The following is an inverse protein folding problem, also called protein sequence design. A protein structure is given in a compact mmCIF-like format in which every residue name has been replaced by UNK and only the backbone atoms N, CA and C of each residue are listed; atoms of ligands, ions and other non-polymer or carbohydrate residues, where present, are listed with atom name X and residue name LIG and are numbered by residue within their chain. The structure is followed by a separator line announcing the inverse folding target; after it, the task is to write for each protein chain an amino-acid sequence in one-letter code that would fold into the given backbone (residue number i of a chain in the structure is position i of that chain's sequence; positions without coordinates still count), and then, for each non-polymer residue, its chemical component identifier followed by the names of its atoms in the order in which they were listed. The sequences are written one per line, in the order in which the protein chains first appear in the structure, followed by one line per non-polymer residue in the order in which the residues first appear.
data_IF_602687231547
#
_entry.id   IF_602687231547
#
_cell.length_a   1.000
_cell.length_b   1.000
_cell.length_c   1.000
_cell.angle_alpha   90.00
_cell.angle_beta   90.00
_cell.angle_gamma   90.00
#
_symmetry.space_group_name_H-M   'P 1'
#
loop_
_entity.id
_entity.type
_entity.pdbx_description
1 polymer ?
#
# COMPACT_ATOMS: atom_id res chain seq x y z
N UNK A 1 -1.44 -26.50 -39.93
CA UNK A 1 -1.48 -24.78 -39.72
C UNK A 1 -0.26 -24.49 -39.51
N UNK A 2 0.07 -23.24 -40.32
CA UNK A 2 1.54 -22.76 -40.25
C UNK A 2 1.96 -22.13 -39.07
N UNK A 3 3.18 -22.87 -38.05
CA UNK A 3 3.65 -22.56 -37.10
C UNK A 3 4.04 -21.24 -37.07
N UNK A 4 4.55 -20.38 -38.24
CA UNK A 4 4.58 -19.04 -38.44
C UNK A 4 3.50 -18.46 -38.16
N UNK A 5 2.35 -18.69 -38.34
CA UNK A 5 1.75 -17.96 -38.28
C UNK A 5 1.02 -18.06 -36.36
N UNK A 6 0.81 -19.09 -35.88
CA UNK A 6 0.94 -19.40 -34.20
C UNK A 6 1.96 -18.46 -33.75
N UNK A 7 3.01 -18.68 -34.17
CA UNK A 7 3.96 -17.69 -33.39
C UNK A 7 3.82 -16.07 -33.76
N UNK A 8 3.40 -15.59 -34.93
CA UNK A 8 2.96 -14.05 -34.60
C UNK A 8 2.16 -13.87 -34.04
N UNK A 9 0.86 -14.47 -33.96
CA UNK A 9 -0.38 -14.07 -33.21
C UNK A 9 -0.32 -14.49 -31.75
N UNK A 10 0.73 -14.89 -30.95
CA UNK A 10 1.30 -15.34 -29.93
C UNK A 10 1.15 -14.18 -28.63
N UNK A 11 2.37 -12.95 -29.54
CA UNK A 11 1.98 -11.39 -28.78
C UNK A 11 0.92 -10.79 -28.75
N UNK A 12 0.42 -10.34 -30.20
CA UNK A 12 -0.60 -9.78 -29.80
C UNK A 12 -2.08 -10.33 -29.47
N UNK A 13 -2.56 -11.81 -28.68
CA UNK A 13 -3.15 -12.24 -28.38
C UNK A 13 -3.21 -11.89 -26.44
N UNK A 14 -1.78 -12.44 -26.45
CA UNK A 14 -1.15 -12.39 -24.79
C UNK A 14 -1.79 -10.49 -24.47
N UNK A 15 -0.85 -9.34 -25.42
CA UNK A 15 -1.30 -8.34 -24.92
C UNK A 15 -2.52 -7.70 -25.12
N UNK A 16 -3.41 -8.45 -26.41
CA UNK A 16 -5.03 -7.79 -25.99
C UNK A 16 -5.73 -8.28 -24.62
N UNK A 17 -5.32 -9.58 -24.45
CA UNK A 17 -5.88 -10.26 -23.02
C UNK A 17 -5.35 -9.39 -21.96
N UNK A 18 -3.91 -8.72 -21.77
CA UNK A 18 -3.37 -8.08 -20.52
C UNK A 18 -4.28 -6.74 -20.86
N UNK A 19 -4.39 -5.99 -21.82
CA UNK A 19 -5.12 -4.85 -21.97
C UNK A 19 -6.36 -4.92 -21.33
N UNK A 20 -7.62 -5.90 -21.38
CA UNK A 20 -8.87 -6.52 -20.56
C UNK A 20 -8.62 -6.55 -19.41
N UNK A 21 -7.76 -6.87 -19.15
CA UNK A 21 -7.53 -7.52 -17.75
C UNK A 21 -7.38 -6.00 -16.78
N UNK A 22 -6.37 -5.05 -17.08
CA UNK A 22 -5.97 -3.60 -16.99
C UNK A 22 -6.85 -2.83 -16.92
N UNK A 23 -7.70 -2.86 -18.23
CA UNK A 23 -8.92 -2.18 -18.29
C UNK A 23 -10.33 -2.58 -16.98
N UNK A 24 -10.36 -4.04 -16.87
CA UNK A 24 -11.44 -4.38 -15.78
C UNK A 24 -10.90 -3.81 -14.72
N UNK A 25 -9.35 -3.89 -14.08
CA UNK A 25 -9.03 -3.19 -12.99
C UNK A 25 -9.21 -1.81 -12.72
N UNK A 26 -9.00 -1.18 -13.90
CA UNK A 26 -9.62 0.14 -14.01
C UNK A 26 -10.97 0.81 -13.51
N UNK A 27 -11.60 -0.28 -14.35
CA UNK A 27 -13.25 0.22 -13.45
C UNK A 27 -13.54 -0.30 -12.50
N UNK A 28 -13.15 -1.37 -11.59
CA UNK A 28 -13.20 -1.17 -10.03
C UNK A 28 -12.29 -0.29 -9.77
N UNK A 29 -11.54 0.12 -9.86
CA UNK A 29 -10.52 1.08 -9.62
C UNK A 29 -9.98 2.88 -9.85
N UNK A 30 -11.58 3.38 -10.40
CA UNK A 30 -11.35 4.78 -11.37
C UNK A 30 -10.60 5.65 -10.28
N UNK A 31 -10.05 5.58 -9.99
CA UNK A 31 -9.28 6.72 -9.32
C UNK A 31 -7.65 6.34 -9.01
N UNK A 32 -7.21 5.37 -9.90
CA UNK A 32 -5.98 5.01 -10.47
C UNK A 32 -5.91 5.14 -12.10
N UNK A 33 -5.83 6.31 -12.51
CA UNK A 33 -5.76 6.42 -13.63
C UNK A 33 -4.30 5.12 -14.35
N UNK A 34 -3.28 5.44 -13.88
CA UNK A 34 -2.12 4.53 -14.73
C UNK A 34 -2.54 3.43 -15.10
N UNK A 35 -3.39 2.57 -14.32
CA UNK A 35 -4.30 1.40 -15.02
C UNK A 35 -4.90 1.35 -16.19
N UNK A 36 -5.69 2.36 -16.92
CA UNK A 36 -6.38 3.05 -18.28
C UNK A 36 -5.20 3.01 -19.14
N UNK A 37 -4.12 3.60 -18.56
CA UNK A 37 -2.84 3.63 -19.50
C UNK A 37 -2.05 2.57 -19.74
N UNK A 38 -2.35 1.74 -18.68
CA UNK A 38 -1.42 0.04 -19.12
C UNK A 38 -2.40 -0.74 -20.06
N UNK A 39 -3.48 -0.65 -19.60
CA UNK A 39 -4.64 -1.00 -20.67
C UNK A 39 -4.32 -0.38 -22.22
N UNK A 40 -4.48 0.59 -22.32
CA UNK A 40 -4.29 1.56 -24.04
C UNK A 40 -2.89 1.06 -24.65
N UNK A 41 -1.86 1.01 -23.31
CA UNK A 41 -0.52 0.37 -23.70
C UNK A 41 -0.59 -1.07 -24.73
N UNK A 42 -0.86 -1.76 -23.57
CA UNK A 42 -0.87 -3.38 -23.88
C UNK A 42 -1.74 -3.33 -25.33
N UNK A 43 -3.00 -2.69 -25.66
CA UNK A 43 -3.66 -2.76 -26.79
C UNK A 43 -3.03 -2.18 -28.02
N UNK A 44 -2.34 -0.91 -27.71
CA UNK A 44 -1.80 -0.44 -29.01
C UNK A 44 -0.28 -1.62 -29.39
N UNK A 45 0.16 -2.02 -28.07
CA UNK A 45 1.01 -3.35 -28.98
C UNK A 45 0.69 -4.02 -29.69
N UNK A 46 -0.71 -4.98 -29.38
CA UNK A 46 -1.05 -6.08 -29.94
C UNK A 46 -1.42 -5.11 -31.54
N UNK A 47 -1.76 -3.69 -31.32
CA UNK A 47 -1.98 -3.65 -32.73
C UNK A 47 -0.73 -3.23 -33.66
N UNK A 48 0.31 -2.98 -32.54
CA UNK A 48 1.47 -2.53 -33.64
C UNK A 48 2.17 -4.22 -34.05
N UNK A 49 1.74 -5.84 -33.30
CA UNK A 49 2.01 -6.55 -33.69
C UNK A 49 1.35 -7.57 -34.55
N UNK A 50 -0.02 -6.77 -34.74
CA UNK A 50 -0.83 -7.44 -36.18
C UNK A 50 -0.21 -6.62 -37.52
N UNK A 51 0.25 -5.60 -37.38
CA UNK A 51 0.56 -4.79 -38.24
C UNK A 51 1.90 -4.86 -38.41
N UNK A 52 2.81 -5.48 -38.05
CA UNK A 52 4.28 -6.43 -38.14
C UNK A 52 3.58 -7.43 -38.70
N UNK A 53 2.61 -8.00 -38.57
CA UNK A 53 2.55 -9.77 -39.45
C UNK A 53 1.69 -9.43 -40.61
N UNK A 54 0.65 -7.69 -40.31
CA UNK A 54 -0.40 -8.25 -41.63
C UNK A 54 0.23 -7.07 -41.90
N UNK A 55 0.12 -6.82 -44.07
CA UNK A 55 0.67 -5.51 -44.19
C UNK A 55 -0.20 -4.89 -44.80
N UNK A 56 -1.15 -3.53 -44.26
CA UNK A 56 -2.26 -3.07 -44.88
C UNK A 56 -2.04 -2.73 -46.48
N UNK A 57 -3.33 -2.46 -46.99
CA UNK A 57 -3.66 -2.32 -48.47
C UNK A 57 -2.67 -0.90 -48.98
N UNK A 58 -1.90 -0.23 -47.49
CA UNK A 58 -1.24 1.25 -48.31
C UNK A 58 0.14 1.37 -48.22
N UNK A 59 0.53 -0.29 -48.38
CA UNK A 59 2.11 -0.73 -48.57
C UNK A 59 3.15 -1.35 -47.55
N UNK A 60 3.92 -1.37 -47.78
CA UNK A 60 4.86 -2.10 -47.03
C UNK A 60 5.22 -0.91 -45.99
N UNK A 61 5.63 -0.30 -46.41
CA UNK A 61 6.64 1.57 -45.88
C UNK A 61 5.92 1.61 -44.75
N UNK A 62 4.53 2.19 -45.23
CA UNK A 62 3.66 3.24 -44.31
C UNK A 62 3.11 2.42 -43.03
N UNK A 63 2.78 0.67 -43.72
CA UNK A 63 2.38 0.14 -42.59
C UNK A 63 3.58 -0.50 -41.52
N UNK A 64 4.56 -0.58 -41.75
CA UNK A 64 6.00 -0.70 -41.21
C UNK A 64 5.80 0.09 -40.13
N UNK A 65 6.38 1.42 -40.69
CA UNK A 65 6.12 2.72 -39.49
C UNK A 65 4.81 3.20 -38.72
N UNK A 66 3.49 3.03 -39.08
CA UNK A 66 2.51 2.19 -38.35
C UNK A 66 2.90 1.70 -37.31
N UNK A 67 2.99 0.30 -37.47
CA UNK A 67 3.46 -0.40 -36.43
C UNK A 67 4.21 -0.20 -35.09
N UNK A 68 5.64 0.38 -35.53
CA UNK A 68 6.51 0.95 -35.08
C UNK A 68 6.20 2.02 -34.16
N UNK A 69 5.44 3.28 -34.77
CA UNK A 69 4.83 4.42 -33.84
C UNK A 69 3.95 3.31 -32.70
N UNK A 70 3.20 2.46 -32.76
CA UNK A 70 1.90 1.97 -32.14
C UNK A 70 3.02 1.53 -30.76
N UNK A 71 4.49 0.81 -31.02
CA UNK A 71 5.38 0.14 -30.03
C UNK A 71 5.68 1.30 -29.17
N UNK A 72 6.36 2.15 -30.15
CA UNK A 72 6.52 3.41 -29.68
C UNK A 72 5.99 4.25 -28.26
N UNK A 73 4.41 4.02 -28.87
CA UNK A 73 3.47 5.24 -28.06
C UNK A 73 3.46 4.03 -26.56
N UNK A 74 3.21 2.66 -27.18
CA UNK A 74 3.00 1.75 -26.01
C UNK A 74 3.90 1.41 -25.50
N UNK A 75 5.09 1.83 -25.49
CA UNK A 75 6.33 1.76 -24.57
C UNK A 75 6.55 2.96 -23.59
N UNK A 76 6.36 3.90 -24.30
CA UNK A 76 6.32 5.20 -23.47
C UNK A 76 5.09 5.56 -22.47
N UNK A 77 3.75 4.76 -22.62
CA UNK A 77 2.66 4.74 -21.95
C UNK A 77 3.09 4.33 -20.98
N UNK A 78 3.74 2.75 -21.20
CA UNK A 78 3.59 1.55 -20.01
C UNK A 78 4.96 2.28 -19.09
N UNK A 79 5.87 2.77 -19.83
CA UNK A 79 6.99 3.73 -19.15
C UNK A 79 6.06 4.86 -17.80
N UNK A 80 5.35 5.35 -18.67
CA UNK A 80 4.75 6.76 -17.92
C UNK A 80 3.52 6.16 -17.07
N UNK A 81 3.63 5.02 -16.83
CA UNK A 81 2.10 4.23 -16.07
C UNK A 81 2.99 3.80 -14.81
N UNK A 82 3.86 2.69 -15.36
CA UNK A 82 4.70 2.12 -14.20
C UNK A 82 5.21 3.31 -13.32
N UNK A 83 5.95 4.24 -13.65
CA UNK A 83 6.95 5.58 -13.14
C UNK A 83 5.43 6.31 -12.24
N UNK A 84 4.44 6.71 -12.76
CA UNK A 84 2.88 7.48 -12.38
C UNK A 84 2.80 6.76 -11.07
N UNK A 85 2.71 5.17 -10.98
CA UNK A 85 2.19 4.54 -9.65
C UNK A 85 3.10 4.37 -8.55
N UNK A 86 4.06 4.91 -8.72
CA UNK A 86 4.70 4.75 -7.50
C UNK A 86 4.98 6.79 -7.11
N UNK A 87 3.83 7.44 -7.69
CA UNK A 87 3.68 9.01 -6.89
C UNK A 87 5.05 9.49 -7.75
N UNK A 88 5.86 9.33 -8.70
CA UNK A 88 7.03 9.82 -8.96
C UNK A 88 7.27 10.49 -10.34
N UNK A 89 7.73 11.91 -10.72
CA UNK A 89 7.12 12.53 -11.63
C UNK A 89 7.93 12.19 -12.76
N UNK A 90 7.01 11.71 -13.81
CA UNK A 90 7.66 10.99 -15.21
C UNK A 90 8.60 11.94 -15.68
N UNK A 91 9.56 10.77 -16.15
CA UNK A 91 10.56 11.43 -16.91
C UNK A 91 10.42 12.40 -18.16
N UNK A 92 9.92 13.01 -18.60
CA UNK A 92 9.19 13.20 -19.75
C UNK A 92 10.17 13.40 -21.30
N UNK A 93 11.26 14.15 -20.68
CA UNK A 93 12.43 14.52 -21.15
C UNK A 93 12.94 12.76 -21.64
N UNK A 94 13.50 12.47 -20.84
CA UNK A 94 14.32 11.10 -20.90
C UNK A 94 13.35 10.21 -22.19
N UNK A 95 11.98 10.43 -22.24
CA UNK A 95 11.17 8.87 -22.65
C UNK A 95 10.84 9.94 -24.03
N UNK A 96 10.78 10.67 -23.89
CA UNK A 96 10.44 11.86 -25.22
C UNK A 96 11.83 12.05 -25.90
N UNK A 97 12.76 12.11 -25.61
CA UNK A 97 14.12 11.75 -26.44
C UNK A 97 14.11 10.40 -27.05
N UNK A 98 14.27 9.47 -26.22
CA UNK A 98 14.21 8.10 -26.53
C UNK A 98 13.31 7.67 -27.99
N UNK A 99 12.06 7.78 -27.60
CA UNK A 99 11.12 7.74 -28.40
C UNK A 99 11.16 8.32 -29.51
N UNK A 100 11.60 10.28 -29.91
CA UNK A 100 11.27 10.60 -31.17
C UNK A 100 12.60 10.40 -31.73
N UNK A 101 14.12 10.34 -30.72
CA UNK A 101 15.10 9.50 -31.73
C UNK A 101 15.36 8.28 -32.36
N UNK A 102 14.48 7.08 -31.62
CA UNK A 102 14.57 6.09 -32.01
C UNK A 102 13.71 6.04 -33.63
N UNK A 103 12.09 6.89 -33.60
CA UNK A 103 11.55 6.68 -34.33
C UNK A 103 11.78 7.80 -35.57
N UNK A 104 12.99 8.74 -35.48
CA UNK A 104 13.63 9.73 -36.50
C UNK A 104 14.71 9.14 -36.92
N UNK A 105 15.80 7.99 -36.41
CA UNK A 105 16.73 7.31 -37.10
C UNK A 105 15.83 5.90 -37.53
N UNK A 106 14.38 5.65 -37.33
CA UNK A 106 14.05 4.26 -37.83
C UNK A 106 13.46 4.94 -39.24
N UNK A 107 12.89 5.96 -39.48
CA UNK A 107 12.52 7.04 -40.68
C UNK A 107 13.95 7.53 -41.27
N UNK A 108 14.80 7.53 -40.79
CA UNK A 108 16.01 8.04 -41.61
C UNK A 108 16.69 6.77 -42.42
N UNK A 109 16.95 5.54 -41.53
CA UNK A 109 17.30 4.10 -42.52
C UNK A 109 15.86 3.73 -43.22
N UNK A 110 14.58 4.03 -43.33
CA UNK A 110 13.82 3.75 -44.23
C UNK A 110 13.84 4.31 -45.32
N UNK A 111 13.32 5.99 -45.14
CA UNK A 111 13.77 6.62 -46.64
C UNK A 111 14.78 7.03 -47.12
N UNK A 112 15.58 7.41 -45.97
CA UNK A 112 16.76 8.34 -46.70
C UNK A 112 18.25 7.30 -46.90
N UNK A 113 18.82 6.70 -45.76
CA UNK A 113 19.20 5.67 -46.15
C UNK A 113 19.01 4.37 -45.57
N UNK A 114 18.20 3.13 -47.23
CA UNK A 114 17.45 2.03 -46.14
C UNK A 114 18.25 1.40 -46.06
N UNK A 115 18.38 0.66 -44.75
CA UNK A 115 19.38 -0.18 -44.18
C UNK A 115 17.74 -0.79 -42.98
N UNK A 116 17.63 -2.02 -43.22
CA UNK A 116 16.79 -3.01 -42.23
C UNK A 116 17.50 -3.02 -40.84
N UNK A 117 18.71 -3.39 -41.11
CA UNK A 117 19.82 -3.75 -39.55
C UNK A 117 19.74 -2.48 -38.86
N UNK A 118 20.01 -1.41 -39.29
CA UNK A 118 20.69 -0.08 -38.50
C UNK A 118 18.89 0.58 -38.10
N UNK A 119 17.55 0.14 -38.88
CA UNK A 119 16.51 -0.08 -38.43
C UNK A 119 16.17 -0.98 -37.20
N UNK A 120 16.62 -2.07 -37.16
CA UNK A 120 15.79 -2.71 -35.83
C UNK A 120 16.71 -2.54 -34.65
N UNK A 121 18.53 -2.37 -35.41
CA UNK A 121 19.47 -1.50 -33.85
C UNK A 121 18.71 -0.22 -33.51
N UNK A 122 18.40 0.75 -33.91
CA UNK A 122 17.47 1.80 -33.64
C UNK A 122 16.43 1.79 -32.58
N UNK A 123 15.14 0.88 -33.00
CA UNK A 123 14.44 0.67 -32.08
C UNK A 123 14.72 -0.52 -31.16
N UNK A 124 15.47 -1.17 -31.22
CA UNK A 124 15.94 -1.88 -29.77
C UNK A 124 16.57 -1.22 -28.77
N UNK A 125 17.66 -0.29 -29.36
CA UNK A 125 18.05 0.29 -28.26
C UNK A 125 17.13 1.41 -27.80
N UNK A 126 15.87 2.19 -28.84
CA UNK A 126 14.65 3.17 -28.05
C UNK A 126 13.97 2.21 -27.05
N UNK A 127 13.83 1.00 -26.85
CA UNK A 127 12.89 0.34 -25.95
C UNK A 127 14.04 0.01 -25.08
N UNK A 128 15.05 -0.69 -25.50
CA UNK A 128 16.13 -0.99 -24.04
C UNK A 128 15.99 0.28 -23.19
N UNK A 129 16.46 1.28 -24.07
CA UNK A 129 16.51 2.52 -23.32
C UNK A 129 15.27 3.02 -22.40
N UNK A 130 14.28 2.98 -22.70
CA UNK A 130 12.77 3.05 -22.11
C UNK A 130 13.04 2.19 -20.68
N UNK A 131 13.39 0.82 -20.92
CA UNK A 131 13.41 -0.10 -19.88
C UNK A 131 14.12 0.22 -18.53
N UNK A 132 15.54 0.86 -19.11
CA UNK A 132 16.55 1.04 -18.01
C UNK A 132 15.90 2.88 -17.31
N UNK A 133 14.88 3.54 -18.14
CA UNK A 133 14.82 4.23 -17.58
C UNK A 133 13.50 4.13 -16.50
N UNK A 134 12.76 2.99 -16.90
CA UNK A 134 11.98 2.41 -15.87
C UNK A 134 13.08 2.06 -14.07
N UNK A 135 13.67 0.83 -14.92
CA UNK A 135 14.41 0.26 -13.82
C UNK A 135 15.39 1.85 -12.85
N UNK A 136 16.07 3.05 -13.45
CA UNK A 136 16.46 3.91 -12.75
C UNK A 136 15.34 4.43 -12.02
N UNK A 137 14.07 4.86 -12.46
CA UNK A 137 12.79 5.51 -11.60
C UNK A 137 12.47 4.76 -10.57
N UNK A 138 12.67 3.25 -10.87
CA UNK A 138 12.36 2.10 -9.70
C UNK A 138 13.81 2.15 -8.69
N UNK A 139 14.74 2.27 -8.87
CA UNK A 139 15.83 2.61 -8.24
C UNK A 139 15.42 3.19 -7.08
N UNK A 140 14.90 4.07 -7.03
CA UNK A 140 15.16 4.95 -6.34
C UNK A 140 14.03 5.19 -5.38
N UNK A 141 12.73 4.27 -5.09
CA UNK A 141 11.74 3.40 -4.41
C UNK A 141 12.41 3.29 -3.31
N UNK A 142 11.91 3.85 -1.64
CA UNK A 142 12.61 3.48 -1.04
C UNK A 142 12.31 2.60 0.14
N UNK A 143 10.67 2.01 0.19
CA UNK A 143 9.74 1.15 0.47
C UNK A 143 9.69 0.15 -0.49
N UNK A 144 10.75 -0.87 -0.87
CA UNK A 144 10.29 -1.79 -2.16
C UNK A 144 9.77 -3.31 -1.19
N UNK A 145 8.78 -3.42 -2.00
CA UNK A 145 8.09 -4.64 -1.15
C UNK A 145 8.40 -6.19 -2.69
N UNK A 146 8.19 -7.02 -2.03
CA UNK A 146 8.93 -8.18 -3.07
C UNK A 146 8.15 -7.75 -4.73
N UNK A 147 6.91 -7.34 -5.14
CA UNK A 147 6.58 -7.18 -6.63
C UNK A 147 7.31 -6.02 -6.74
N UNK A 148 7.59 -5.27 -6.23
CA UNK A 148 8.34 -3.67 -6.80
C UNK A 148 9.56 -4.20 -7.13
N UNK A 149 10.30 -5.14 -6.06
CA UNK A 149 11.66 -5.72 -6.28
C UNK A 149 11.68 -6.31 -7.65
N UNK A 150 10.53 -7.33 -8.19
CA UNK A 150 10.17 -8.11 -9.02
C UNK A 150 10.18 -7.12 -10.38
N UNK A 151 9.63 -6.19 -10.34
CA UNK A 151 9.33 -5.01 -11.63
C UNK A 151 10.54 -4.29 -11.64
N UNK A 152 11.32 -3.93 -10.52
CA UNK A 152 12.86 -3.28 -11.03
C UNK A 152 13.80 -4.49 -11.55
N UNK A 153 13.66 -5.59 -11.42
CA UNK A 153 14.91 -6.24 -12.21
C UNK A 153 14.12 -7.01 -13.24
N UNK A 154 12.74 -6.70 -13.68
CA UNK A 154 12.31 -7.80 -15.28
C UNK A 154 12.48 -6.18 -15.86
N UNK A 155 12.57 -5.15 -15.05
CA UNK A 155 12.85 -3.91 -16.34
C UNK A 155 14.17 -3.71 -16.39
N UNK A 156 15.47 -3.58 -15.76
CA UNK A 156 16.83 -3.73 -16.01
C UNK A 156 16.60 -5.03 -17.20
N UNK A 157 16.08 -6.19 -16.77
CA UNK A 157 16.34 -7.53 -17.38
C UNK A 157 15.59 -7.34 -19.31
N UNK A 158 14.84 -6.36 -19.22
CA UNK A 158 13.93 -6.06 -20.37
C UNK A 158 15.16 -5.53 -21.11
N UNK A 159 15.45 -4.14 -20.82
CA UNK A 159 16.30 -2.86 -21.31
C UNK A 159 17.37 -3.98 -21.91
N UNK A 160 18.52 -4.86 -21.35
CA UNK A 160 19.62 -5.46 -21.37
C UNK A 160 19.13 -6.09 -22.17
N UNK A 161 18.33 -7.06 -22.29
CA UNK A 161 17.34 -8.06 -23.56
C UNK A 161 17.19 -7.34 -24.82
N UNK A 162 16.78 -6.26 -24.86
CA UNK A 162 16.74 -4.89 -25.99
C UNK A 162 18.49 -4.82 -26.75
N UNK A 163 19.03 -4.45 -25.96
CA UNK A 163 20.39 -4.19 -26.59
C UNK A 163 21.46 -5.30 -26.35
N UNK A 164 21.49 -6.22 -25.67
CA UNK A 164 22.32 -7.06 -25.90
C UNK A 164 22.09 -8.46 -26.98
N UNK A 165 20.73 -8.70 -26.70
CA UNK A 165 20.42 -9.89 -28.35
C UNK A 165 20.50 -9.02 -29.51
N UNK A 166 20.23 -7.84 -29.39
CA UNK A 166 20.50 -7.36 -30.52
C UNK A 166 21.54 -7.27 -31.23
N UNK A 167 22.48 -7.00 -30.48
CA UNK A 167 23.94 -7.01 -30.46
C UNK A 167 24.78 -8.15 -31.08
N UNK A 168 24.65 -9.24 -30.20
CA UNK A 168 25.10 -10.52 -30.12
C UNK A 168 24.38 -11.42 -31.70
N UNK A 169 23.29 -10.64 -31.66
CA UNK A 169 22.99 -11.37 -33.10
C UNK A 169 23.20 -10.94 -34.20
N UNK A 170 23.20 -9.64 -34.39
CA UNK A 170 23.65 -8.90 -35.43
C UNK A 170 25.34 -9.23 -35.94
N UNK A 171 26.13 -9.08 -35.07
CA UNK A 171 27.35 -9.93 -34.77
C UNK A 171 27.40 -11.11 -35.57
N UNK A 172 26.34 -12.12 -35.21
CA UNK A 172 27.00 -13.36 -35.52
C UNK A 172 26.48 -13.64 -36.69
N UNK A 173 25.62 -13.18 -37.23
CA UNK A 173 24.76 -13.44 -38.29
C UNK A 173 24.61 -12.38 -39.63
N UNK A 174 25.50 -11.33 -39.35
CA UNK A 174 25.82 -10.01 -40.27
C UNK A 174 24.39 -9.38 -40.40
N UNK A 175 24.24 -8.61 -41.66
CA UNK A 175 23.72 -7.27 -42.06
C UNK A 175 21.95 -8.32 -42.60
N UNK A 176 20.94 -7.81 -42.37
CA UNK A 176 19.49 -8.68 -43.03
C UNK A 176 19.55 -7.50 -43.93
N UNK A 177 18.99 -7.95 -45.45
CA UNK A 177 18.93 -7.52 -46.18
C UNK A 177 17.63 -7.68 -47.25
N UNK A 178 16.58 -8.23 -46.14
CA UNK A 178 14.70 -8.31 -46.75
C UNK A 178 14.42 -8.94 -45.70
N UNK A 179 13.10 -8.10 -45.19
CA UNK A 179 12.43 -8.14 -44.44
C UNK A 179 12.22 -9.87 -44.06
N UNK A 180 12.07 -11.03 -45.53
CA UNK A 180 11.75 -12.58 -45.21
C UNK A 180 13.03 -13.00 -44.52
N UNK A 181 13.94 -12.93 -45.02
CA UNK A 181 14.97 -13.32 -44.21
C UNK A 181 15.00 -12.75 -42.89
N UNK A 182 14.76 -12.05 -42.44
CA UNK A 182 14.46 -11.55 -40.77
C UNK A 182 13.61 -12.22 -40.43
N UNK A 183 12.28 -12.44 -40.29
CA UNK A 183 11.46 -13.28 -40.28
C UNK A 183 11.64 -14.67 -39.86
N UNK A 184 12.47 -15.61 -40.88
CA UNK A 184 12.80 -16.39 -40.56
C UNK A 184 14.16 -16.49 -39.72
N UNK A 185 14.48 -15.36 -39.16
CA UNK A 185 15.92 -15.42 -38.27
C UNK A 185 15.65 -15.97 -36.97
N UNK A 186 16.96 -16.66 -36.14
CA UNK A 186 16.60 -17.02 -35.19
C UNK A 186 16.61 -15.74 -33.99
N UNK A 187 16.71 -14.78 -34.61
CA UNK A 187 16.86 -12.88 -34.10
C UNK A 187 15.38 -13.00 -33.80
N UNK A 188 14.40 -13.13 -34.72
CA UNK A 188 12.85 -12.87 -34.80
C UNK A 188 12.50 -13.50 -33.82
N UNK A 189 12.03 -14.96 -33.95
CA UNK A 189 11.97 -15.97 -32.90
C UNK A 189 11.75 -15.71 -31.34
N UNK A 190 13.15 -15.67 -30.88
CA UNK A 190 14.02 -15.29 -30.25
C UNK A 190 13.65 -13.64 -29.21
N UNK A 191 13.15 -13.24 -30.10
CA UNK A 191 12.80 -11.53 -29.87
C UNK A 191 11.21 -11.59 -29.84
N UNK A 192 10.84 -12.60 -30.41
CA UNK A 192 8.70 -12.72 -30.01
C UNK A 192 8.80 -13.72 -28.98
N UNK A 193 9.62 -14.65 -28.97
CA UNK A 193 9.59 -15.39 -27.06
C UNK A 193 10.21 -14.29 -26.12
N UNK A 194 11.16 -14.21 -26.12
CA UNK A 194 11.61 -13.02 -24.96
C UNK A 194 10.34 -11.89 -24.55
N UNK A 195 9.86 -11.26 -25.36
CA UNK A 195 9.13 -10.00 -25.86
C UNK A 195 7.95 -10.77 -25.16
N UNK A 196 6.90 -12.06 -25.42
CA UNK A 196 6.00 -12.62 -24.66
C UNK A 196 6.36 -13.08 -23.53
N UNK A 197 7.59 -13.67 -23.16
CA UNK A 197 8.14 -13.66 -21.87
C UNK A 197 8.42 -12.29 -20.66
N UNK A 198 8.64 -11.37 -21.61
CA UNK A 198 9.05 -10.58 -20.43
C UNK A 198 8.04 -9.63 -20.19
N UNK A 199 7.23 -9.07 -21.30
CA UNK A 199 5.64 -8.44 -21.11
C UNK A 199 4.66 -9.29 -19.99
N UNK A 200 4.60 -10.43 -20.08
CA UNK A 200 3.55 -11.14 -19.08
C UNK A 200 4.18 -11.04 -17.81
N UNK A 201 5.74 -10.83 -17.75
CA UNK A 201 5.97 -11.36 -16.01
C UNK A 201 6.16 -9.64 -15.60
N UNK A 202 6.10 -8.52 -16.31
CA UNK A 202 5.51 -7.17 -16.25
C UNK A 202 4.61 -6.88 -15.72
N UNK A 203 3.87 -7.50 -16.85
CA UNK A 203 2.53 -7.49 -16.63
C UNK A 203 1.80 -8.27 -15.07
N UNK A 204 2.24 -9.55 -14.65
CA UNK A 204 1.82 -10.07 -13.88
C UNK A 204 2.37 -9.60 -12.55
N UNK A 205 3.37 -8.71 -12.23
CA UNK A 205 3.97 -7.90 -10.98
C UNK A 205 3.44 -6.60 -11.13
N UNK A 206 2.87 -6.16 -12.22
CA UNK A 206 2.02 -4.95 -11.68
C UNK A 206 0.70 -5.45 -11.45
N UNK A 207 0.05 -6.65 -11.71
CA UNK A 207 -1.13 -6.86 -11.17
C UNK A 207 -0.96 -7.56 -10.07
N UNK A 208 -0.41 -7.82 -9.37
CA UNK A 208 0.22 -8.04 -7.76
C UNK A 208 0.41 -7.08 -7.61
N UNK A 209 1.08 -6.19 -7.57
CA UNK A 209 1.10 -4.87 -6.99
C UNK A 209 -0.38 -4.29 -7.21
N UNK A 210 -0.96 -4.44 -7.55
CA UNK A 210 -2.13 -3.55 -7.90
C UNK A 210 -3.10 -4.37 -7.05
N UNK A 211 -2.86 -5.74 -6.75
CA UNK A 211 -4.06 -6.37 -6.22
C UNK A 211 -4.17 -6.34 -4.83
N UNK A 212 -2.45 -6.15 -4.06
CA UNK A 212 -1.88 -5.85 -3.01
C UNK A 212 -2.08 -4.90 -2.45
N UNK A 213 -2.04 -3.61 -3.15
CA UNK A 213 -2.57 -2.41 -3.04
C UNK A 213 -4.38 -2.47 -2.84
N UNK A 214 -5.11 -3.01 -3.53
CA UNK A 214 -6.51 -3.49 -2.84
C UNK A 214 -6.81 -4.01 -1.77
N UNK A 215 -6.11 -5.08 -1.28
CA UNK A 215 -6.03 -6.09 -0.50
C UNK A 215 -5.86 -4.79 0.92
N UNK A 216 -4.64 -3.88 0.57
CA UNK A 216 -4.50 -2.99 1.73
C UNK A 216 -5.36 -1.99 2.13
N UNK A 217 -5.76 -1.74 1.08
CA UNK A 217 -7.38 -0.62 1.08
C UNK A 217 -7.95 -1.18 2.04
N UNK A 218 -8.71 -2.48 2.08
CA UNK A 218 -9.63 -3.25 2.20
C UNK A 218 -9.70 -3.88 3.75
N UNK A 219 -8.45 -3.85 3.76
CA UNK A 219 -7.94 -4.31 5.60
C UNK A 219 -7.78 -2.56 6.10
N UNK A 220 -7.20 -1.54 5.44
CA UNK A 220 -7.73 -0.55 6.26
C UNK A 220 -9.16 0.00 6.76
N UNK A 221 -10.03 -0.43 5.92
CA UNK A 221 -11.70 0.01 6.09
C UNK A 221 -11.85 -1.20 7.33
N UNK A 222 -11.56 -2.42 6.60
CA UNK A 222 -11.97 -3.83 7.43
C UNK A 222 -11.05 -3.09 9.12
N UNK A 223 -10.58 -2.77 9.45
CA UNK A 223 -9.72 -2.57 10.82
C UNK A 223 -9.61 -1.03 11.51
N UNK A 224 -10.71 0.04 10.61
CA UNK A 224 -11.31 0.96 11.54
C UNK A 224 -12.82 1.66 11.64
N UNK A 225 -12.87 2.30 12.47
CA UNK A 225 -14.24 2.59 13.18
C UNK A 225 -14.59 3.95 12.03
N UNK A 226 -15.72 3.37 11.35
CA UNK A 226 -15.61 4.75 10.16
C UNK A 226 -16.54 6.17 11.67
N UNK A 227 -16.93 6.11 12.04
CA UNK A 227 -17.55 7.18 13.60
C UNK A 227 -16.25 8.00 13.63
N UNK A 228 -15.62 7.30 14.57
CA UNK A 228 -14.44 7.79 15.52
C UNK A 228 -12.83 8.06 14.73
N UNK A 229 -12.77 7.34 13.12
CA UNK A 229 -11.79 6.74 12.71
C UNK A 229 -10.59 6.62 13.76
N UNK A 230 -10.38 5.90 14.82
CA UNK A 230 -9.51 4.68 15.35
C UNK A 230 -9.97 3.35 14.76
N UNK A 231 -9.08 2.57 15.35
CA UNK A 231 -9.17 1.33 15.36
C UNK A 231 -10.33 0.94 15.24
N UNK A 232 -10.66 -0.19 14.80
CA UNK A 232 -11.93 -0.76 15.65
C UNK A 232 -11.30 -1.75 16.62
N UNK A 233 -12.52 -2.70 17.07
CA UNK A 233 -11.54 -3.79 17.67
C UNK A 233 -10.80 -4.94 17.33
N UNK A 234 -11.09 -5.41 16.28
CA UNK A 234 -10.36 -6.40 15.37
C UNK A 234 -8.82 -5.55 15.02
N UNK A 235 -8.84 -4.57 14.40
CA UNK A 235 -7.51 -3.79 14.26
C UNK A 235 -7.04 -3.06 15.34
N UNK A 236 -7.51 -3.11 16.26
CA UNK A 236 -6.72 -2.72 17.68
C UNK A 236 -6.21 -4.07 18.64
N UNK A 237 -6.93 -5.11 18.53
CA UNK A 237 -6.60 -6.52 18.90
C UNK A 237 -5.41 -6.61 18.14
N UNK A 238 -5.28 -6.27 17.01
CA UNK A 238 -4.04 -7.59 16.07
C UNK A 238 -2.93 -6.37 16.36
N UNK A 239 -3.19 -4.84 16.30
CA UNK A 239 -2.16 -3.80 16.83
C UNK A 239 -1.37 -3.94 17.66
N UNK A 240 -2.36 -4.09 18.54
CA UNK A 240 -1.96 -4.28 20.27
C UNK A 240 -1.12 -5.50 20.59
N UNK A 241 -1.41 -6.44 19.99
CA UNK A 241 -0.48 -7.95 20.09
C UNK A 241 0.38 -7.69 19.31
N UNK A 242 0.84 -7.18 18.21
CA UNK A 242 1.81 -7.37 17.74
C UNK A 242 3.01 -5.66 18.39
N UNK A 243 2.55 -4.88 19.05
CA UNK A 243 3.24 -4.15 20.21
C UNK A 243 3.65 -4.62 21.19
N UNK A 244 2.64 -5.17 21.71
CA UNK A 244 2.96 -6.54 23.36
C UNK A 244 4.22 -7.18 22.72
N UNK A 245 3.94 -8.13 21.86
CA UNK A 245 5.23 -9.01 21.56
C UNK A 245 6.76 -7.94 21.10
N UNK A 246 6.42 -6.43 20.58
CA UNK A 246 7.74 -5.94 20.00
C UNK A 246 8.27 -5.38 21.52
N UNK A 247 7.26 -4.75 22.17
CA UNK A 247 8.28 -4.19 23.86
C UNK A 247 8.18 -5.37 24.37
N UNK A 248 7.62 -7.23 24.46
CA UNK A 248 8.21 -7.84 25.50
C UNK A 248 9.29 -8.54 24.89
N UNK A 249 9.62 -8.49 23.42
CA UNK A 249 11.58 -8.75 22.95
C UNK A 249 12.30 -7.77 23.35
N UNK A 250 12.26 -6.45 23.78
CA UNK A 250 12.83 -5.25 24.22
C UNK A 250 13.00 -4.87 25.11
N UNK A 251 11.99 -5.81 26.41
CA UNK A 251 11.70 -5.53 27.77
C UNK A 251 11.44 -4.09 27.94
N UNK A 252 10.69 -3.15 27.47
CA UNK A 252 9.76 -2.45 27.25
C UNK A 252 8.33 -2.58 28.31
N UNK A 253 8.39 -1.22 29.05
CA UNK A 253 7.33 -1.25 30.04
C UNK A 253 5.82 -0.65 28.46
N UNK A 254 5.01 -0.97 29.22
CA UNK A 254 3.62 -1.58 28.54
C UNK A 254 2.16 -1.32 29.20
N UNK A 255 1.20 -0.13 29.14
CA UNK A 255 0.21 -0.04 29.92
C UNK A 255 -1.08 -0.17 28.80
N UNK A 256 -2.08 -0.58 28.97
CA UNK A 256 -3.81 -0.26 28.70
C UNK A 256 -3.96 0.29 29.37
N UNK A 257 -5.14 1.44 28.74
CA UNK A 257 -6.05 1.87 29.40
C UNK A 257 -7.04 1.85 28.66
N UNK A 258 -8.28 1.15 29.38
CA UNK A 258 -9.94 1.62 28.79
C UNK A 258 -10.36 2.65 29.32
N UNK A 259 -11.37 2.65 28.94
CA UNK A 259 -12.13 4.01 28.83
C UNK A 259 -13.47 3.72 28.37
N UNK A 260 -14.56 4.59 28.94
CA UNK A 260 -16.01 4.27 28.62
C UNK A 260 -16.75 5.65 28.77
N UNK A 261 -17.48 6.13 28.00
CA UNK A 261 -18.40 7.18 28.04
C UNK A 261 -18.90 7.19 28.89
N UNK A 262 -19.42 8.14 30.41
CA UNK A 262 -20.43 7.70 31.38
C UNK A 262 -22.19 8.76 30.87
N UNK A 263 -22.48 7.74 31.19
CA UNK A 263 -24.12 8.21 30.90
C UNK A 263 -24.36 8.10 29.33
N UNK A 264 -23.61 7.56 27.90
CA UNK A 264 -23.54 7.81 26.91
C UNK A 264 -24.70 7.63 25.94
N UNK A 265 -26.11 6.38 26.82
CA UNK A 265 -27.34 6.14 26.19
C UNK A 265 -27.99 7.54 26.84
N UNK A 266 -27.89 8.34 28.22
CA UNK A 266 -28.59 9.77 28.14
C UNK A 266 -28.29 10.60 27.15
N UNK A 267 -27.02 10.90 26.92
CA UNK A 267 -26.72 11.54 26.07
C UNK A 267 -27.61 11.57 24.95
N UNK A 268 -27.82 10.20 24.11
CA UNK A 268 -28.53 9.76 23.15
C UNK A 268 -30.16 10.06 22.95
N UNK A 269 -30.43 9.33 24.36
CA UNK A 269 -32.04 9.84 24.82
C UNK A 269 -32.41 11.23 24.55
N UNK A 270 -31.52 11.91 25.17
CA UNK A 270 -32.00 13.38 25.39
C UNK A 270 -31.94 14.30 24.30
N UNK A 271 -30.07 14.34 23.46
CA UNK A 271 -29.87 14.91 22.48
C UNK A 271 -30.14 14.70 20.98
N UNK A 272 -30.55 12.96 20.49
CA UNK A 272 -30.52 12.21 19.57
C UNK A 272 -29.04 11.44 19.49
N UNK A 273 -28.76 10.34 18.58
CA UNK A 273 -27.90 9.51 17.93
C UNK A 273 -26.96 10.33 17.48
N UNK A 274 -27.51 11.64 16.03
CA UNK A 274 -26.35 12.17 15.80
C UNK A 274 -25.26 13.29 16.96
N UNK A 275 -25.81 13.99 17.76
CA UNK A 275 -25.42 14.10 19.30
C UNK A 275 -24.02 13.46 19.79
N UNK A 276 -24.86 11.77 19.69
CA UNK A 276 -23.91 10.75 20.76
C UNK A 276 -22.70 10.39 19.57
N UNK A 277 -23.33 10.85 18.22
CA UNK A 277 -21.82 10.21 17.30
C UNK A 277 -21.07 11.39 17.25
N UNK A 278 -21.29 12.61 17.56
CA UNK A 278 -20.38 13.86 17.93
C UNK A 278 -19.48 13.48 18.84
N UNK A 279 -20.19 13.23 19.86
CA UNK A 279 -19.44 12.59 21.64
C UNK A 279 -18.42 11.54 21.12
N UNK A 280 -18.64 10.60 20.17
CA UNK A 280 -17.92 9.74 19.92
C UNK A 280 -16.35 9.99 19.47
N UNK A 281 -16.99 10.82 18.32
CA UNK A 281 -16.28 11.51 16.98
C UNK A 281 -15.04 12.63 18.08
N UNK A 282 -15.01 13.18 18.81
CA UNK A 282 -14.92 14.35 19.46
C UNK A 282 -13.95 13.24 20.63
N UNK A 283 -14.72 12.73 21.68
CA UNK A 283 -13.58 11.71 22.36
C UNK A 283 -12.76 10.92 21.57
N UNK A 284 -13.02 10.61 20.73
CA UNK A 284 -11.82 9.73 19.45
C UNK A 284 -10.71 10.49 19.40
N UNK A 285 -10.76 11.73 18.80
CA UNK A 285 -9.70 12.70 18.63
C UNK A 285 -9.11 13.23 19.43
N UNK A 286 -9.64 13.29 20.45
CA UNK A 286 -8.66 13.52 21.81
C UNK A 286 -7.78 12.38 22.39
N UNK A 287 -8.32 11.16 22.43
CA UNK A 287 -7.38 10.10 22.66
C UNK A 287 -6.59 9.46 21.53
N UNK A 288 -6.53 9.86 19.47
CA UNK A 288 -5.85 10.11 19.46
C UNK A 288 -4.63 10.94 19.16
N UNK A 289 -4.97 12.05 19.87
CA UNK A 289 -3.59 13.25 19.80
C UNK A 289 -3.29 12.93 21.27
N UNK A 290 -3.82 12.33 22.02
CA UNK A 290 -2.76 11.96 23.50
C UNK A 290 -1.86 10.60 23.24
N UNK A 291 -2.27 9.71 22.30
CA UNK A 291 -1.57 8.96 22.18
C UNK A 291 -0.55 8.65 21.37
N UNK A 292 -0.65 9.54 20.31
CA UNK A 292 0.10 10.29 19.47
C UNK A 292 0.88 9.12 18.44
N UNK A 293 2.36 9.14 17.82
CA UNK A 293 2.50 8.38 16.96
C UNK A 293 2.75 6.62 17.43
N UNK A 294 3.04 6.49 18.70
CA UNK A 294 3.57 5.60 19.45
C UNK A 294 2.57 4.06 19.96
N UNK A 295 1.46 4.83 20.43
CA UNK A 295 0.19 4.72 21.18
C UNK A 295 -0.81 3.87 20.11
N UNK A 296 -1.67 2.84 20.58
CA UNK A 296 -2.55 2.09 19.44
C UNK A 296 -3.64 2.64 20.28
N UNK A 297 -4.45 3.09 19.41
CA UNK A 297 -5.87 3.58 19.68
C UNK A 297 -6.71 3.01 19.04
N UNK A 298 -8.10 2.35 19.70
CA UNK A 298 -9.25 1.87 19.25
C UNK A 298 -10.28 1.87 19.92
N UNK A 299 -11.82 1.84 18.95
CA UNK A 299 -12.63 2.05 19.59
C UNK A 299 -13.46 0.30 19.86
N UNK A 300 -13.50 -0.12 20.84
CA UNK A 300 -13.72 -1.69 21.15
C UNK A 300 -15.10 -1.87 21.50
N UNK A 301 -15.95 -0.97 21.95
CA UNK A 301 -17.45 -1.18 21.59
C UNK A 301 -18.23 0.31 21.00
N UNK A 302 -19.39 0.22 21.78
CA UNK A 302 -20.74 1.27 21.34
C UNK A 302 -20.08 2.97 21.89
N UNK A 303 -19.71 2.77 23.27
CA UNK A 303 -19.22 3.59 23.95
C UNK A 303 -17.93 3.56 24.36
N UNK A 304 -17.39 2.31 24.21
CA UNK A 304 -15.95 1.51 24.96
C UNK A 304 -14.51 2.02 23.92
N UNK A 305 -13.46 2.51 24.74
CA UNK A 305 -12.52 3.19 24.22
C UNK A 305 -11.11 2.00 24.66
N UNK A 306 -10.06 1.80 24.13
CA UNK A 306 -8.81 1.00 24.36
C UNK A 306 -7.65 2.12 23.89
N UNK A 307 -6.61 2.10 24.77
CA UNK A 307 -5.40 2.67 24.52
C UNK A 307 -4.32 2.17 25.12
N UNK A 308 -3.79 1.30 24.09
CA UNK A 308 -2.04 0.18 24.34
C UNK A 308 -1.11 1.41 24.36
N UNK A 309 -0.35 1.82 25.78
CA UNK A 309 0.61 2.76 25.70
C UNK A 309 2.51 1.94 25.62
N UNK A 310 3.34 2.13 24.78
CA UNK A 310 4.13 1.46 25.42
C UNK A 310 5.33 2.64 25.67
N UNK A 311 6.39 2.08 26.14
CA UNK A 311 7.35 2.69 26.90
C UNK A 311 6.26 3.79 28.04
N UNK A 312 5.29 3.10 28.73
CA UNK A 312 4.70 3.53 29.97
C UNK A 312 4.00 2.02 30.83
N UNK A 313 4.95 2.78 31.97
CA UNK A 313 4.30 2.13 33.65
C UNK A 313 3.09 2.36 33.52
N UNK A 314 2.26 1.50 34.75
CA UNK A 314 1.22 2.15 35.86
C UNK A 314 0.91 3.58 35.98
N UNK A 315 2.12 4.57 36.14
CA UNK A 315 2.06 5.67 36.67
C UNK A 315 2.06 6.83 35.21
N UNK A 316 2.85 6.32 34.39
CA UNK A 316 2.45 7.24 33.07
C UNK A 316 1.19 7.12 33.05
N UNK A 317 1.14 5.74 32.45
CA UNK A 317 -0.73 5.92 32.11
C UNK A 317 -2.17 5.80 32.84
N UNK A 318 -1.67 6.50 34.17
CA UNK A 318 -2.56 7.19 35.08
C UNK A 318 -2.35 8.48 35.02
N UNK A 319 -1.30 9.08 34.21
CA UNK A 319 -1.23 10.22 34.20
C UNK A 319 -1.66 10.81 32.89
N UNK A 320 -1.80 10.01 31.85
CA UNK A 320 -2.56 9.74 30.68
C UNK A 320 -3.95 9.75 30.77
N UNK A 321 -4.50 8.86 31.74
CA UNK A 321 -5.94 8.55 31.57
C UNK A 321 -6.38 10.24 32.39
N UNK A 322 -5.76 10.53 33.14
CA UNK A 322 -6.07 11.02 34.13
C UNK A 322 -6.07 12.61 33.18
N UNK A 323 -5.71 13.42 32.33
CA UNK A 323 -5.32 14.04 31.49
C UNK A 323 -6.68 14.04 30.48
N UNK A 324 -6.76 13.05 30.06
CA UNK A 324 -7.69 12.79 29.12
C UNK A 324 -9.44 13.07 29.97
N UNK A 325 -9.51 12.75 31.01
CA UNK A 325 -10.31 12.37 31.77
C UNK A 325 -10.68 14.04 32.49
N UNK A 326 -9.39 14.63 32.94
CA UNK A 326 -10.11 16.30 33.03
C UNK A 326 -10.19 17.17 31.70
N UNK A 327 -9.41 16.95 30.69
CA UNK A 327 -9.29 17.13 29.51
C UNK A 327 -10.79 17.51 28.96
N UNK A 328 -11.78 16.55 28.93
CA UNK A 328 -12.64 15.84 28.37
C UNK A 328 -13.82 16.75 29.19
N UNK A 329 -13.82 16.35 30.64
CA UNK A 329 -14.90 16.85 31.72
C UNK A 329 -14.75 18.32 31.39
N UNK A 330 -13.76 18.93 31.49
CA UNK A 330 -13.73 20.19 31.27
C UNK A 330 -14.29 20.75 30.17
N UNK A 331 -14.30 19.84 29.25
CA UNK A 331 -14.32 20.50 27.92
C UNK A 331 -15.60 20.67 27.10
N UNK A 332 -16.33 21.23 26.06
CA UNK A 332 -17.57 21.22 25.47
C UNK A 332 -17.52 20.12 24.34
N UNK A 333 -18.75 19.84 23.78
CA UNK A 333 -18.56 18.88 22.43
C UNK A 333 -19.68 19.45 21.76
N UNK A 334 -18.59 20.07 20.36
CA UNK A 334 -19.40 20.78 19.49
C UNK A 334 -20.71 20.11 18.98
N UNK A 335 -22.02 21.35 18.74
CA UNK A 335 -23.15 20.88 18.23
C UNK A 335 -23.65 20.28 19.66
N UNK A 336 -23.77 20.08 20.51
CA UNK A 336 -23.87 19.73 22.25
C UNK A 336 -24.76 20.91 23.16
N UNK A 337 -25.53 21.66 23.27
CA UNK A 337 -26.13 22.68 24.73
C UNK A 337 -25.03 23.01 25.08
N UNK A 338 -24.79 24.28 25.03
CA UNK A 338 -23.90 25.10 26.13
C UNK A 338 -24.24 24.33 27.73
N UNK A 339 -23.04 24.21 28.56
CA UNK A 339 -23.47 23.19 29.70
C UNK A 339 -23.67 21.91 29.37
N UNK A 340 -23.90 21.18 28.69
CA UNK A 340 -24.02 20.10 28.94
C UNK A 340 -22.03 19.36 29.00
N UNK A 341 -22.39 18.43 30.29
CA UNK A 341 -20.95 17.87 30.55
C UNK A 341 -21.60 16.44 30.57
N UNK A 342 -19.76 16.13 29.66
CA UNK A 342 -19.67 14.54 29.11
C UNK A 342 -18.39 13.72 30.07
N UNK A 343 -18.76 12.96 30.33
CA UNK A 343 -17.94 12.38 31.13
C UNK A 343 -17.10 11.65 30.74
N UNK A 344 -16.25 10.45 31.15
CA UNK A 344 -15.84 8.82 31.20
C UNK A 344 -15.23 8.55 32.59
N UNK A 345 -15.31 7.36 32.30
CA UNK A 345 -14.36 6.39 33.42
C UNK A 345 -13.37 5.42 32.77
N UNK A 346 -12.17 5.21 33.25
CA UNK A 346 -10.91 5.00 33.03
C UNK A 346 -10.77 3.46 33.98
N UNK A 347 -10.26 2.49 33.09
CA UNK A 347 -9.55 1.44 33.79
C UNK A 347 -7.84 1.12 33.40
N UNK A 348 -6.68 1.32 34.52
CA UNK A 348 -5.51 1.52 34.02
C UNK A 348 -5.38 -0.27 34.41
N UNK A 349 -4.21 -0.80 33.29
CA UNK A 349 -3.27 -1.95 33.98
C UNK A 349 -1.91 -2.17 33.39
N UNK A 350 -0.78 -2.15 33.80
CA UNK A 350 0.48 -2.20 33.26
C UNK A 350 0.78 -3.84 33.27
N UNK A 351 1.35 -3.98 31.69
CA UNK A 351 1.67 -5.12 31.70
C UNK A 351 2.75 -6.00 32.94
N UNK A 352 2.60 -7.26 33.29
CA UNK A 352 3.42 -7.92 34.42
C UNK A 352 3.92 -9.09 33.65
N UNK A 353 4.96 -9.23 33.47
CA UNK A 353 5.79 -10.14 33.31
C UNK A 353 5.54 -10.62 31.41
N UNK A 354 4.79 -12.16 31.00
CA UNK A 354 5.22 -12.25 29.79
C UNK A 354 3.39 -12.45 29.65
N UNK A 355 2.81 -11.81 30.07
CA UNK A 355 1.40 -11.10 29.81
C UNK A 355 0.90 -11.41 28.19
N UNK A 356 -0.21 -11.54 27.81
CA UNK A 356 -0.48 -11.13 26.69
C UNK A 356 -1.62 -10.19 26.54
N UNK A 357 -2.46 -10.14 25.49
CA UNK A 357 -3.61 -8.80 25.26
C UNK A 357 -4.96 -9.22 26.21
N UNK A 358 -5.06 -10.46 26.29
CA UNK A 358 -6.52 -10.64 26.97
C UNK A 358 -6.23 -10.28 28.58
N UNK A 359 -5.61 -11.30 29.28
CA UNK A 359 -5.57 -10.97 30.33
C UNK A 359 -5.25 -9.49 31.02
N UNK A 360 -4.47 -9.08 30.45
CA UNK A 360 -3.82 -7.25 30.45
C UNK A 360 -5.80 -6.42 30.08
N UNK A 361 -6.40 -7.01 29.21
CA UNK A 361 -7.24 -6.02 28.87
C UNK A 361 -8.95 -6.67 30.07
N UNK A 362 -8.29 -7.85 30.33
CA UNK A 362 -9.34 -7.90 31.90
C UNK A 362 -9.27 -7.51 33.12
N UNK A 363 -8.08 -7.19 33.05
CA UNK A 363 -7.60 -6.37 34.38
C UNK A 363 -7.68 -5.02 34.02
N UNK A 364 -7.71 -4.24 33.27
CA UNK A 364 -7.65 -3.09 32.98
C UNK A 364 -9.54 -2.75 33.10
N UNK A 365 -10.59 -4.24 32.21
CA UNK A 365 -12.06 -3.90 32.51
C UNK A 365 -12.62 -3.81 34.16
N UNK A 366 -11.66 -4.75 34.77
CA UNK A 366 -11.85 -4.94 36.14
C UNK A 366 -12.00 -3.60 36.92
N UNK A 367 -10.66 -2.74 36.06
CA UNK A 367 -10.47 -1.34 37.25
C UNK A 367 -11.35 -0.61 36.66
N UNK A 368 -11.82 -0.41 35.19
CA UNK A 368 -12.80 0.41 34.76
C UNK A 368 -14.23 0.04 35.32
N UNK A 369 -14.66 -1.37 35.54
CA UNK A 369 -15.78 -1.45 36.29
C UNK A 369 -16.03 -0.56 37.85
N UNK A 370 -15.06 -0.89 38.45
CA UNK A 370 -14.64 -0.02 40.02
C UNK A 370 -14.87 1.03 39.95
N UNK A 371 -14.20 2.16 38.62
CA UNK A 371 -14.24 3.72 38.69
C UNK A 371 -15.83 3.63 38.06
N UNK A 372 -16.89 2.82 37.25
CA UNK A 372 -17.93 3.16 37.05
C UNK A 372 -18.34 3.01 38.58
N UNK A 373 -18.75 2.26 39.25
CA UNK A 373 -19.55 1.83 40.63
C UNK A 373 -19.15 3.00 41.53
N UNK A 374 -17.79 3.39 41.78
CA UNK A 374 -17.84 4.40 42.39
C UNK A 374 -17.99 5.95 42.06
N UNK A 375 -19.36 6.45 41.33
CA UNK A 375 -19.69 7.67 40.87
C UNK A 375 -19.07 8.30 39.50
N UNK A 376 -18.20 6.97 38.73
CA UNK A 376 -17.80 7.67 37.33
C UNK A 376 -16.98 8.46 37.63
N UNK A 377 -16.32 9.28 36.46
CA UNK A 377 -15.46 10.57 36.30
C UNK A 377 -14.39 10.37 36.31
N UNK A 378 -14.06 9.30 36.78
CA UNK A 378 -12.44 8.61 37.63
C UNK A 378 -11.60 7.61 37.06
N UNK A 379 -10.49 7.63 37.09
CA UNK A 379 -9.51 6.50 36.83
C UNK A 379 -9.09 5.57 37.71
N UNK A 380 -9.26 4.41 37.82
CA UNK A 380 -8.87 3.53 38.48
C UNK A 380 -7.68 2.38 38.06
N UNK A 381 -7.10 1.94 39.20
CA UNK A 381 -5.44 1.23 38.53
C UNK A 381 -5.83 -0.40 39.22
N UNK A 382 -5.45 -0.87 38.35
CA UNK A 382 -5.34 -2.47 38.61
C UNK A 382 -4.20 -2.94 38.96
N UNK A 383 -4.08 -3.27 40.09
CA UNK A 383 -2.62 -3.64 41.18
C UNK A 383 -2.66 -5.11 40.84
N UNK A 384 -1.24 -5.44 40.82
CA UNK A 384 -1.23 -7.31 40.73
C UNK A 384 -1.70 -7.77 42.19
N UNK A 385 -2.23 -8.67 42.47
CA UNK A 385 -2.41 -9.11 43.13
C UNK A 385 -1.25 -9.94 43.97
N UNK A 386 -0.29 -9.49 44.93
CA UNK A 386 1.10 -9.89 45.28
C UNK A 386 0.65 -11.70 45.60
N UNK A 387 0.88 -13.17 44.96
CA UNK A 387 0.69 -14.55 45.16
C UNK A 387 1.31 -14.81 46.93
N UNK A 388 1.32 -13.38 47.52
CA UNK A 388 1.79 -13.71 48.95
C UNK A 388 0.69 -13.25 49.84
N UNK A 389 0.00 -13.95 49.89
CA UNK A 389 -1.21 -13.74 51.28
C UNK A 389 0.13 -13.90 52.57
N UNK A 390 0.55 -12.51 52.51
CA UNK A 390 0.71 -12.67 53.84
C UNK A 390 -0.17 -11.47 55.00
N UNK A 391 -0.65 -12.16 55.95
CA UNK A 391 -1.22 -11.17 56.84
C UNK A 391 -0.81 -10.38 57.40
N UNK A 392 -1.41 -9.44 57.75
CA UNK A 392 -1.01 -7.98 57.90
C UNK A 392 -1.48 -7.91 59.48
N UNK A 393 -0.63 -8.14 60.08
CA UNK A 393 -0.73 -8.72 61.62
C UNK A 393 -0.52 -6.95 61.87
N UNK A 394 -1.40 -6.66 62.74
CA UNK A 394 -2.16 -5.38 63.21
C UNK A 394 -1.34 -5.20 64.27
N UNK A 395 -0.26 -4.20 63.97
CA UNK A 395 0.67 -3.57 65.58
C UNK A 395 -0.31 -2.55 65.59
N UNK A 396 -0.68 -3.23 67.09
CA UNK A 396 -1.10 -2.75 68.29
C UNK A 396 -0.41 -1.83 68.91
N UNK A 397 -0.52 -0.56 68.92
CA UNK A 397 0.02 0.31 69.57
C UNK A 397 -0.29 0.58 71.14
N UNK A 398 0.44 -0.01 72.07
CA UNK A 398 -0.49 0.23 73.36
C UNK A 398 -0.16 1.67 73.81
N UNK A 399 -0.97 2.57 75.01
CA UNK A 399 -0.61 3.70 75.06
C UNK A 399 0.26 3.59 76.19
N UNK A 400 1.64 3.72 76.23
CA UNK A 400 2.64 4.16 77.37
C UNK A 400 1.58 4.93 78.34
N UNK A 401 0.82 4.39 79.58
CA UNK A 401 1.20 5.00 81.03
C UNK A 401 1.96 5.35 81.63
N UNK A 402 1.78 6.72 82.02
CA UNK A 402 2.62 7.64 82.63
C UNK A 402 2.47 7.41 83.55
N UNK A 403 3.86 6.91 84.59
CA UNK A 403 4.02 6.91 86.17
C UNK A 403 5.02 7.81 86.46
#
# INVERSE_FOLDING_TARGET
MDTGLLTGLLNPTIALALGAVFLMLWFYQRHCPYLAVLAASYWLSAAGFLLQYFTLPIGMAPTKLLSVTCFTIAASGLAGAIVTRYGRRVPFVAIGFLASGGLAAFCWFMFIQPDLTWRILAMNFAFGGLSLVVAAELRVVRDRGPAEMMLFVLSLLSGLNFVARTLVIVIAHGPYQSYDGFYASSYWTTALLSHALLSLLIALSLFCAAALDVMKTLKAEAYTDPLSGLLNRRGFEERATHLLRHCATAKLPVALVLADLDHFKAVNDLHGHAAGDRVIADFAAKLRSAAGTSGVAGRIGGEEFAVLLPLSDLGAARLFAEAIRTLYSAGSVDGLPPGTRVTASFGVAARTGEEGLEPLMRRADEALYKAKRNGRDSVRLSYERSAHGRSETALVVEPLKAG
#
